data_IF_461680156404
#
_entry.id   IF_461680156404
#
_cell.length_a   1.000
_cell.length_b   1.000
_cell.length_c   1.000
_cell.angle_alpha   90.00
_cell.angle_beta   90.00
_cell.angle_gamma   90.00
#
_symmetry.space_group_name_H-M   'P 1'
#
loop_
_entity.id
_entity.type
_entity.pdbx_description
1 polymer ?
#
# COMPACT_ATOMS: atom_id res chain seq x y z
N UNK A 1 -2.89 5.01 21.62
CA UNK A 1 -4.29 5.02 21.14
C UNK A 1 -4.44 5.75 20.31
N UNK A 2 -5.12 4.39 18.97
CA UNK A 2 -5.27 4.56 17.82
C UNK A 2 -6.29 5.78 17.82
N UNK A 3 -6.41 6.96 17.06
CA UNK A 3 -7.77 7.64 16.73
C UNK A 3 -9.10 7.22 16.53
N UNK A 4 -10.26 7.27 16.61
CA UNK A 4 -10.98 6.50 16.88
C UNK A 4 -11.82 7.69 16.08
N UNK A 5 -12.20 6.94 14.56
CA UNK A 5 -12.97 7.73 13.42
C UNK A 5 -14.19 7.58 13.62
N UNK A 6 -14.75 9.10 14.20
CA UNK A 6 -16.19 9.26 14.19
C UNK A 6 -16.69 10.27 13.71
N UNK A 7 -16.10 10.73 12.87
CA UNK A 7 -16.42 11.82 11.49
C UNK A 7 -17.10 11.50 10.36
N UNK A 8 -17.99 11.72 9.99
CA UNK A 8 -18.81 10.80 8.48
C UNK A 8 -18.63 12.16 7.27
N UNK A 9 -18.00 12.26 6.01
CA UNK A 9 -18.09 12.51 4.72
C UNK A 9 -18.88 11.89 3.91
N UNK A 10 -20.19 12.53 3.84
CA UNK A 10 -21.30 12.33 2.66
C UNK A 10 -21.07 11.96 1.21
N UNK A 11 -20.94 11.63 0.13
CA UNK A 11 -20.92 11.75 -1.28
C UNK A 11 -21.93 11.18 -1.93
N UNK A 12 -22.45 12.15 -2.66
CA UNK A 12 -23.74 11.70 -3.46
C UNK A 12 -22.87 11.37 -5.02
N UNK A 13 -23.24 10.79 -5.61
CA UNK A 13 -22.85 9.62 -6.66
C UNK A 13 -24.13 9.23 -7.63
N UNK A 14 -23.96 9.26 -8.82
CA UNK A 14 -24.81 8.86 -10.29
C UNK A 14 -24.87 7.03 -9.63
N UNK A 15 -25.54 6.15 -10.21
CA UNK A 15 -24.98 4.70 -10.48
C UNK A 15 -23.53 4.66 -11.30
N UNK A 16 -23.45 5.29 -12.02
CA UNK A 16 -22.46 4.83 -13.33
C UNK A 16 -20.91 5.67 -12.36
N UNK A 17 -20.86 6.36 -11.77
CA UNK A 17 -19.90 6.83 -10.82
C UNK A 17 -19.86 6.11 -9.56
N UNK A 18 -20.80 5.72 -9.08
CA UNK A 18 -20.39 4.80 -7.95
C UNK A 18 -19.87 3.22 -8.62
N UNK A 19 -20.30 2.78 -9.63
CA UNK A 19 -19.68 1.43 -10.51
C UNK A 19 -18.71 1.92 -10.47
N UNK A 20 -18.06 2.93 -11.58
CA UNK A 20 -16.68 3.13 -11.62
C UNK A 20 -15.87 3.31 -11.00
N UNK A 21 -16.10 3.62 -9.51
CA UNK A 21 -15.92 4.00 -7.85
C UNK A 21 -14.86 2.12 -7.84
N UNK A 22 -16.26 1.66 -7.80
CA UNK A 22 -15.72 -0.27 -7.30
C UNK A 22 -14.98 -0.75 -8.21
N UNK A 23 -14.70 -0.42 -9.29
CA UNK A 23 -14.15 -1.17 -10.66
C UNK A 23 -12.48 -0.38 -10.58
N UNK A 24 -12.44 0.47 -9.80
CA UNK A 24 -11.24 1.24 -9.06
C UNK A 24 -10.80 0.53 -8.96
N UNK A 25 -11.81 0.64 -7.08
CA UNK A 25 -11.39 0.11 -6.13
C UNK A 25 -10.75 -1.29 -6.02
N UNK A 26 -11.35 -2.20 -6.62
CA UNK A 26 -11.19 -3.88 -7.24
C UNK A 26 -9.83 -3.76 -8.20
N UNK A 27 -9.50 -3.10 -9.03
CA UNK A 27 -8.20 -2.86 -9.65
C UNK A 27 -7.25 -2.23 -8.93
N UNK A 28 -7.19 -1.91 -7.62
CA UNK A 28 -6.07 -1.89 -6.78
C UNK A 28 -6.52 -2.97 -5.30
N UNK A 29 -7.11 -3.92 -5.63
CA UNK A 29 -7.03 -5.27 -4.58
C UNK A 29 -8.08 -4.36 -3.73
N UNK A 30 -8.03 -3.05 -3.52
CA UNK A 30 -8.89 -2.84 -1.87
C UNK A 30 -10.08 -3.69 -2.24
N UNK A 31 -10.46 -4.07 -0.77
CA UNK A 31 -11.67 -4.61 -0.33
C UNK A 31 -12.61 -3.62 -0.07
N UNK A 32 -12.65 -2.80 1.01
CA UNK A 32 -13.19 -1.87 1.39
C UNK A 32 -13.50 -0.71 0.90
N UNK A 33 -14.81 0.10 0.71
CA UNK A 33 -15.35 0.96 0.08
C UNK A 33 -14.55 2.48 0.68
N UNK A 34 -14.77 2.52 2.64
CA UNK A 34 -14.51 3.20 3.01
C UNK A 34 -12.85 3.37 3.10
N UNK A 35 -12.26 2.29 3.03
CA UNK A 35 -10.74 2.61 3.24
C UNK A 35 -10.34 3.24 1.57
N UNK A 36 -11.01 2.70 0.36
CA UNK A 36 -10.45 3.26 -0.83
C UNK A 36 -10.63 4.78 -0.73
N UNK A 37 -12.12 5.26 -0.90
CA UNK A 37 -12.34 6.61 -0.29
C UNK A 37 -11.55 7.40 0.42
N UNK A 38 -11.38 6.89 1.75
CA UNK A 38 -10.53 7.55 2.67
C UNK A 38 -8.97 7.86 1.96
N UNK A 39 -7.97 6.44 1.65
CA UNK A 39 -7.44 6.62 0.92
C UNK A 39 -6.82 7.49 -0.42
N UNK A 40 -8.44 7.88 -1.46
CA UNK A 40 -7.99 8.68 -2.09
C UNK A 40 -8.25 10.10 -1.78
N UNK A 41 -8.89 10.02 -0.80
CA UNK A 41 -8.95 11.79 -0.05
C UNK A 41 -7.92 11.80 0.25
N UNK A 42 -7.58 11.04 1.23
CA UNK A 42 -6.01 11.52 1.60
C UNK A 42 -4.62 11.93 0.53
N UNK A 43 -4.85 11.16 -0.11
CA UNK A 43 -3.27 10.78 -1.00
C UNK A 43 -3.51 11.68 -2.48
N UNK A 44 -4.45 11.32 -3.01
CA UNK A 44 -4.77 12.23 -3.89
C UNK A 44 -4.72 11.18 -5.34
N UNK A 45 -3.94 10.37 -5.41
CA UNK A 45 -3.48 9.09 -6.38
C UNK A 45 -2.89 8.19 -5.58
N UNK A 46 -4.20 6.92 -5.85
CA UNK A 46 -4.04 5.87 -5.32
C UNK A 46 -3.55 5.13 -6.22
N UNK A 47 -1.75 4.35 -6.74
CA UNK A 47 -1.41 3.71 -7.47
C UNK A 47 -1.47 2.26 -7.19
N UNK A 48 -1.73 0.96 -8.21
CA UNK A 48 -1.26 -0.50 -7.86
C UNK A 48 -0.24 -0.68 -8.70
N UNK A 49 0.84 -0.40 -8.37
CA UNK A 49 2.43 -0.55 -8.88
C UNK A 49 2.72 -2.10 -8.77
N UNK A 50 2.45 -3.10 -9.73
CA UNK A 50 2.95 -4.33 -9.57
C UNK A 50 4.71 -4.30 -10.23
N UNK A 51 5.45 -4.52 -9.43
CA UNK A 51 6.87 -4.33 -9.33
C UNK A 51 7.17 -5.45 -8.79
N UNK A 52 7.50 -6.71 -9.75
CA UNK A 52 8.38 -8.30 -8.63
C UNK A 52 9.66 -8.05 -9.10
N UNK A 53 10.15 -7.36 -10.12
CA UNK A 53 11.73 -7.23 -9.78
C UNK A 53 11.91 -6.77 -9.09
N UNK A 54 11.78 -5.13 -8.68
CA UNK A 54 12.06 -4.76 -7.71
C UNK A 54 12.03 -5.23 -6.22
N UNK A 55 11.14 -6.36 -6.17
CA UNK A 55 11.04 -7.08 -4.66
C UNK A 55 12.03 -7.76 -4.78
N UNK A 56 12.18 -8.94 -6.02
CA UNK A 56 13.69 -9.49 -6.07
C UNK A 56 15.02 -8.70 -5.96
N UNK A 57 14.64 -7.73 -6.27
CA UNK A 57 16.28 -6.97 -6.25
C UNK A 57 16.35 -6.61 -4.43
N UNK A 58 15.15 -5.77 -4.02
CA UNK A 58 15.10 -5.65 -2.24
C UNK A 58 15.65 -7.21 -1.30
N UNK A 59 15.27 -8.07 -2.12
CA UNK A 59 14.89 -9.84 -1.11
C UNK A 59 16.85 -9.46 -1.32
N UNK A 60 17.34 -9.22 -2.98
CA UNK A 60 19.14 -10.21 -2.90
C UNK A 60 19.95 -8.80 -2.21
N UNK A 61 19.14 -7.67 -2.07
CA UNK A 61 20.07 -6.37 -1.14
C UNK A 61 19.88 -7.02 -0.20
N UNK A 62 19.08 -7.33 0.59
CA UNK A 62 18.61 -8.00 1.75
C UNK A 62 19.59 -9.10 2.56
N UNK A 63 20.04 -10.64 1.20
CA UNK A 63 20.91 -11.45 1.25
C UNK A 63 22.43 -10.68 1.80
N UNK A 64 22.54 -9.60 0.53
CA UNK A 64 23.98 -9.27 0.65
C UNK A 64 24.35 -8.59 1.97
N UNK A 65 23.07 -8.07 2.61
CA UNK A 65 23.36 -6.82 3.90
C UNK A 65 23.37 -8.08 4.70
N UNK A 66 22.80 -9.09 5.05
CA UNK A 66 22.97 -10.15 6.13
C UNK A 66 24.66 -10.93 6.20
N UNK A 67 24.68 -11.09 4.77
CA UNK A 67 25.79 -11.71 4.90
C UNK A 67 27.35 -10.64 5.52
N UNK A 68 26.92 -9.36 5.13
CA UNK A 68 28.20 -8.51 5.18
C UNK A 68 27.78 -8.40 6.69
N UNK A 69 27.04 -8.53 7.20
CA UNK A 69 27.23 -8.04 8.63
C UNK A 69 27.91 -9.37 9.59
N UNK A 70 27.24 -10.61 9.04
CA UNK A 70 28.28 -11.98 10.05
C UNK A 70 29.37 -11.80 9.77
N UNK A 71 30.27 -11.26 8.16
CA UNK A 71 31.41 -10.86 8.27
C UNK A 71 32.15 -9.82 9.16
N UNK A 72 30.75 -9.00 9.33
CA UNK A 72 31.40 -7.67 10.43
C UNK A 72 31.38 -8.19 11.63
N UNK A 73 30.19 -9.18 11.91
CA UNK A 73 30.43 -9.60 13.06
C UNK A 73 31.64 -10.40 13.89
N UNK A 74 31.70 -11.73 12.52
CA UNK A 74 33.42 -12.58 12.99
C UNK A 74 34.37 -11.19 13.01
N UNK A 75 34.54 -10.33 12.32
CA UNK A 75 36.01 -9.62 12.63
C UNK A 75 35.77 -9.19 13.80
N UNK A 76 35.17 -8.65 14.44
CA UNK A 76 35.08 -7.97 15.91
C UNK A 76 34.68 -8.18 16.85
N UNK A 77 34.54 -10.19 17.25
CA UNK A 77 35.28 -11.18 18.01
C UNK A 77 36.61 -11.43 18.01
#
# INVERSE_FOLDING_TARGET
>A
MREKRDEIIILRTTKAEKNRIYEKMLGMGIRSLSAYIRKMALDGYCLNLDLPQLRRMAYLLQMCSNNLNQYAKRANE
#
